data_IF_623731537359
#
_entry.id   IF_623731537359
#
_cell.length_a   1.000
_cell.length_b   1.000
_cell.length_c   1.000
_cell.angle_alpha   90.00
_cell.angle_beta   90.00
_cell.angle_gamma   90.00
#
_symmetry.space_group_name_H-M   'P 1'
#
loop_
_entity.id
_entity.type
_entity.pdbx_description
1 polymer ?
#
# COMPACT_ATOMS: atom_id res chain seq x y z
N UNK A 1 10.71 34.30 -0.77
CA UNK A 1 9.41 33.45 -0.96
C UNK A 1 9.70 32.13 0.58
N UNK A 2 8.25 32.59 1.56
CA UNK A 2 8.03 31.91 2.77
C UNK A 2 6.94 30.25 2.63
N UNK A 3 7.53 29.30 1.75
CA UNK A 3 6.38 28.59 1.21
C UNK A 3 6.04 27.65 2.67
N UNK A 4 4.56 28.06 2.93
CA UNK A 4 4.31 27.47 3.83
C UNK A 4 3.31 26.04 3.16
N UNK A 5 3.97 25.07 4.05
CA UNK A 5 2.81 23.55 3.25
C UNK A 5 1.71 24.09 4.63
N UNK A 6 0.62 23.64 4.24
CA UNK A 6 -0.88 23.08 4.95
C UNK A 6 -0.42 21.29 5.59
N UNK A 7 -1.05 21.60 7.05
CA UNK A 7 -0.63 20.34 7.92
C UNK A 7 -1.49 19.44 7.32
N UNK A 8 -2.72 19.42 6.75
CA UNK A 8 -3.38 18.34 6.13
C UNK A 8 -3.31 17.95 4.35
N UNK A 9 -2.53 17.02 4.25
CA UNK A 9 -2.64 16.51 2.99
C UNK A 9 -3.30 15.53 2.90
N UNK A 10 -4.46 16.02 2.69
CA UNK A 10 -5.63 14.54 2.20
C UNK A 10 -5.04 14.26 0.64
N UNK A 11 -4.24 12.83 1.17
CA UNK A 11 -3.60 12.35 -0.02
C UNK A 11 -4.20 12.03 -1.39
N UNK A 12 -4.25 12.77 -2.31
CA UNK A 12 -5.03 12.83 -4.06
C UNK A 12 -3.78 11.16 -4.25
N UNK A 13 -4.89 10.39 -4.80
CA UNK A 13 -4.12 9.53 -5.69
C UNK A 13 -2.90 9.62 -6.87
N UNK A 14 -1.33 9.39 -6.10
CA UNK A 14 -0.08 9.64 -6.99
C UNK A 14 0.16 10.39 -6.95
N UNK A 15 0.07 11.66 -5.95
CA UNK A 15 0.73 12.91 -5.16
C UNK A 15 -0.35 13.21 -4.54
N UNK A 16 0.22 14.92 -4.04
CA UNK A 16 -0.40 16.19 -3.38
C UNK A 16 0.05 17.44 -3.70
N UNK A 17 -1.00 18.27 -3.58
CA UNK A 17 -1.07 20.01 -4.05
C UNK A 17 -0.10 20.13 -2.87
N UNK A 18 0.72 21.09 -3.06
CA UNK A 18 1.41 22.26 -2.27
C UNK A 18 0.81 23.79 -2.80
N UNK A 19 0.71 24.42 -1.63
CA UNK A 19 0.21 25.81 -1.92
C UNK A 19 1.40 26.25 -1.32
N UNK A 20 2.15 27.33 -1.99
CA UNK A 20 2.49 28.63 -1.52
C UNK A 20 1.92 29.97 -1.80
N UNK A 21 2.82 30.74 -1.30
CA UNK A 21 2.83 32.26 -2.01
C UNK A 21 4.51 33.10 -2.44
N UNK A 22 4.02 33.03 -3.56
CA UNK A 22 5.87 33.75 -4.21
C UNK A 22 5.41 35.26 -3.91
N UNK A 23 6.45 36.11 -3.52
CA UNK A 23 6.85 37.34 -3.59
C UNK A 23 7.98 37.89 -4.17
N UNK A 24 7.54 38.63 -4.95
CA UNK A 24 8.96 39.04 -6.10
C UNK A 24 8.78 40.79 -6.41
N UNK A 25 9.67 41.07 -6.22
CA UNK A 25 9.97 42.77 -6.03
C UNK A 25 10.08 43.13 -7.36
N UNK A 26 10.87 42.65 -7.96
CA UNK A 26 11.37 42.86 -9.70
C UNK A 26 10.61 42.35 -10.59
N UNK A 27 11.22 42.46 -11.87
CA UNK A 27 10.43 41.81 -13.03
C UNK A 27 10.49 40.50 -12.78
N UNK A 28 9.44 39.69 -13.55
CA UNK A 28 9.08 38.18 -13.52
C UNK A 28 9.90 37.51 -14.27
N UNK A 29 10.03 36.43 -12.99
CA UNK A 29 11.23 35.34 -13.09
C UNK A 29 10.91 34.28 -13.37
N UNK A 30 11.63 32.87 -14.09
CA UNK A 30 11.48 31.69 -14.19
C UNK A 30 12.38 31.22 -12.99
N UNK A 31 11.78 30.26 -12.33
CA UNK A 31 12.30 29.23 -11.67
C UNK A 31 12.15 27.97 -11.60
N UNK A 32 13.05 26.90 -11.20
CA UNK A 32 12.64 25.65 -10.49
C UNK A 32 12.02 25.31 -9.20
N UNK A 33 11.42 24.73 -9.23
CA UNK A 33 10.99 23.98 -7.78
C UNK A 33 11.67 22.47 -7.89
N UNK A 34 12.60 22.13 -7.29
CA UNK A 34 12.99 20.92 -7.21
C UNK A 34 12.30 20.56 -5.93
N UNK A 35 11.17 19.49 -5.99
CA UNK A 35 10.32 18.04 -4.89
C UNK A 35 11.77 17.34 -4.79
N UNK A 36 12.05 16.75 -3.13
CA UNK A 36 13.22 15.55 -3.45
C UNK A 36 12.66 15.19 -2.17
N UNK A 37 12.05 13.77 -2.03
CA UNK A 37 11.61 12.60 -1.36
C UNK A 37 13.21 11.98 -0.84
N UNK A 38 13.24 11.99 0.79
CA UNK A 38 14.38 11.55 1.47
C UNK A 38 14.32 10.26 2.28
N UNK A 39 14.56 9.30 2.27
CA UNK A 39 14.21 8.28 3.15
C UNK A 39 14.32 8.69 5.02
N UNK A 40 14.11 8.04 5.50
CA UNK A 40 14.72 7.65 6.91
C UNK A 40 16.50 7.29 7.22
N UNK A 41 17.05 7.10 6.15
CA UNK A 41 18.76 7.49 5.90
C UNK A 41 18.89 8.58 5.02
N UNK A 42 18.07 9.35 5.00
CA UNK A 42 18.82 10.57 4.04
C UNK A 42 19.02 10.29 3.05
N UNK A 43 18.70 9.27 1.86
CA UNK A 43 18.94 8.78 0.68
C UNK A 43 17.74 9.14 0.00
N UNK A 44 18.07 10.18 -1.47
CA UNK A 44 17.07 10.22 -2.42
C UNK A 44 15.93 9.14 -2.87
N UNK A 45 14.91 9.15 -2.55
CA UNK A 45 14.33 8.08 -3.15
C UNK A 45 13.53 8.56 -4.57
N UNK A 46 13.26 9.76 -4.41
CA UNK A 46 12.20 10.40 -5.54
C UNK A 46 12.71 11.86 -5.87
N UNK A 47 12.59 12.82 -7.13
CA UNK A 47 12.98 13.69 -7.25
C UNK A 47 11.40 14.01 -8.33
N UNK A 48 10.94 15.75 -8.37
CA UNK A 48 10.30 15.89 -9.02
C UNK A 48 10.87 17.75 -9.56
N UNK A 49 10.74 17.92 -10.33
CA UNK A 49 11.14 19.66 -10.74
C UNK A 49 10.14 20.37 -11.91
N UNK A 50 9.34 21.06 -11.18
CA UNK A 50 8.72 21.83 -11.95
C UNK A 50 8.98 23.45 -11.97
N UNK A 51 8.41 23.75 -13.55
CA UNK A 51 8.99 25.25 -13.70
C UNK A 51 7.85 26.07 -13.46
N UNK A 52 8.36 27.35 -13.08
CA UNK A 52 7.11 28.25 -12.58
C UNK A 52 7.85 29.75 -13.31
N UNK A 53 6.73 30.66 -13.75
CA UNK A 53 6.85 31.92 -13.60
C UNK A 53 6.51 32.35 -12.81
N UNK A 54 6.85 33.17 -11.85
CA UNK A 54 6.85 34.14 -11.02
C UNK A 54 6.69 35.83 -11.22
N UNK A 55 5.39 36.04 -11.19
CA UNK A 55 5.06 37.66 -11.89
C UNK A 55 5.80 38.25 -10.64
N UNK A 56 5.59 39.98 -10.81
CA UNK A 56 5.73 40.90 -9.90
C UNK A 56 4.83 40.88 -9.29
N UNK A 57 5.63 41.26 -7.59
CA UNK A 57 4.47 41.14 -6.90
C UNK A 57 4.05 39.78 -6.27
N UNK A 58 2.62 39.77 -5.59
CA UNK A 58 2.12 38.47 -4.77
C UNK A 58 1.69 37.86 -5.66
N UNK A 59 2.00 36.56 -5.60
CA UNK A 59 1.15 35.78 -6.34
C UNK A 59 0.87 34.04 -5.74
N UNK A 60 0.28 33.47 -5.83
CA UNK A 60 -0.36 31.93 -5.18
C UNK A 60 -0.41 31.31 -6.21
N UNK A 61 0.29 29.70 -5.77
CA UNK A 61 1.49 29.05 -6.52
C UNK A 61 0.40 27.56 -6.04
N UNK A 62 0.29 26.94 -6.92
CA UNK A 62 0.10 25.31 -7.03
C UNK A 62 0.51 23.98 -7.18
N UNK A 63 1.11 23.55 -6.83
CA UNK A 63 2.37 22.69 -7.36
C UNK A 63 1.69 20.79 -7.14
N UNK A 64 1.43 20.41 -8.10
CA UNK A 64 1.36 18.90 -8.20
C UNK A 64 2.61 17.71 -7.79
N UNK A 65 2.58 17.38 -6.38
CA UNK A 65 4.40 16.49 -5.95
C UNK A 65 3.78 15.11 -6.30
N UNK A 66 4.28 14.45 -7.02
CA UNK A 66 3.72 13.25 -7.46
C UNK A 66 4.60 11.92 -6.64
N UNK A 67 3.84 11.30 -5.30
CA UNK A 67 3.89 9.82 -4.66
C UNK A 67 4.29 9.14 -5.17
N UNK A 68 3.73 8.75 -6.56
CA UNK A 68 3.81 7.23 -7.24
C UNK A 68 5.24 6.36 -7.16
N UNK A 69 5.79 5.63 -6.79
CA UNK A 69 6.87 4.51 -6.82
C UNK A 69 7.61 4.93 -5.56
N UNK A 70 7.02 5.71 -4.68
CA UNK A 70 7.65 5.89 -3.15
C UNK A 70 7.16 4.38 -2.19
N UNK A 71 7.58 3.54 -1.62
CA UNK A 71 7.47 2.83 -0.49
C UNK A 71 6.25 3.32 0.31
N UNK A 72 5.71 2.36 1.34
CA UNK A 72 4.76 3.17 2.14
C UNK A 72 5.93 3.66 3.49
N UNK A 73 5.99 4.47 4.14
CA UNK A 73 6.59 4.84 5.30
C UNK A 73 6.72 6.03 5.17
N UNK A 74 7.47 6.98 6.15
CA UNK A 74 7.89 8.58 6.13
C UNK A 74 9.57 8.80 5.19
N UNK A 75 8.78 10.15 4.65
CA UNK A 75 10.04 10.34 4.02
C UNK A 75 9.94 12.13 4.45
N UNK A 76 11.31 12.00 4.21
CA UNK A 76 11.39 14.03 4.18
C UNK A 76 11.23 14.50 3.07
N UNK A 77 10.68 15.58 2.76
CA UNK A 77 10.22 16.14 1.51
C UNK A 77 10.69 17.56 1.21
N UNK A 78 12.13 17.80 0.62
CA UNK A 78 12.77 18.87 0.12
C UNK A 78 12.27 19.54 -0.90
N UNK A 79 12.13 20.91 -0.42
CA UNK A 79 11.37 21.86 -1.89
C UNK A 79 12.27 23.02 -1.59
N UNK A 80 12.99 23.17 -2.90
CA UNK A 80 14.30 24.32 -3.11
C UNK A 80 13.56 25.05 -4.35
N UNK A 81 13.66 26.33 -4.41
CA UNK A 81 13.50 27.06 -5.19
C UNK A 81 14.39 27.48 -5.56
N UNK A 82 15.07 27.55 -7.10
CA UNK A 82 16.56 28.09 -7.94
C UNK A 82 15.79 29.17 -8.76
N UNK A 83 16.58 29.88 -9.17
CA UNK A 83 16.76 30.10 -10.68
C UNK A 83 16.41 29.91 -11.72
N UNK A 84 15.96 29.77 -12.78
CA UNK A 84 15.94 28.69 -14.18
C UNK A 84 17.45 29.08 -14.91
N UNK A 85 18.36 30.08 -14.43
CA UNK A 85 19.15 30.52 -15.15
C UNK A 85 20.65 30.26 -14.11
N UNK A 86 20.26 30.01 -13.03
CA UNK A 86 21.21 29.96 -11.34
C UNK A 86 20.86 29.22 -10.56
N UNK A 87 20.93 27.49 -10.83
CA UNK A 87 20.61 26.75 -9.83
C UNK A 87 21.74 26.49 -8.54
N UNK A 88 22.81 27.21 -8.79
CA UNK A 88 24.10 27.58 -7.43
C UNK A 88 23.44 27.96 -6.46
N UNK A 89 22.27 28.84 -6.29
CA UNK A 89 21.55 29.67 -5.05
C UNK A 89 20.24 29.30 -5.22
N UNK A 90 19.83 28.75 -3.93
CA UNK A 90 18.19 28.89 -3.80
C UNK A 90 17.77 30.10 -3.24
N UNK A 91 16.84 30.12 -4.03
CA UNK A 91 15.69 31.26 -3.63
C UNK A 91 14.70 31.11 -2.42
N UNK A 92 14.52 29.60 -2.24
CA UNK A 92 14.12 29.42 -1.00
C UNK A 92 14.11 27.83 -0.74
N UNK A 93 13.97 27.62 0.60
CA UNK A 93 14.16 25.82 0.84
C UNK A 93 12.58 25.90 2.03
N UNK A 94 12.27 24.83 2.22
CA UNK A 94 11.41 24.18 3.02
C UNK A 94 11.61 22.71 3.25
N UNK A 95 11.55 22.02 4.45
CA UNK A 95 11.49 20.81 4.55
C UNK A 95 9.91 19.91 5.18
N UNK A 96 9.69 19.03 4.80
CA UNK A 96 8.80 18.49 5.85
C UNK A 96 8.52 17.06 5.74
N UNK A 97 8.06 16.45 7.12
CA UNK A 97 8.20 15.10 7.12
C UNK A 97 6.66 14.77 6.62
N UNK A 98 6.65 14.11 5.38
CA UNK A 98 5.27 13.22 4.96
C UNK A 98 5.24 11.71 5.05
N UNK A 99 4.01 11.37 5.44
CA UNK A 99 3.81 9.83 5.05
C UNK A 99 3.24 9.17 3.96
N UNK A 100 3.77 8.22 3.38
CA UNK A 100 2.95 7.52 2.15
C UNK A 100 2.27 6.55 3.21
N UNK A 101 1.47 6.47 3.12
CA UNK A 101 0.70 5.50 3.86
C UNK A 101 -0.12 4.34 2.72
N UNK A 102 0.21 4.24 0.99
CA UNK A 102 -0.23 3.70 0.16
C UNK A 102 0.16 4.04 -1.18
N UNK A 103 0.59 3.81 -2.20
CA UNK A 103 1.28 4.25 -3.38
C UNK A 103 -0.31 4.34 -4.29
N UNK A 104 -0.55 5.45 -4.38
CA UNK A 104 -1.88 5.83 -5.15
C UNK A 104 -3.13 4.85 -5.31
N UNK A 105 -3.07 3.86 -6.15
CA UNK A 105 -4.03 3.07 -6.58
C UNK A 105 -4.16 1.50 -5.56
N UNK A 106 -3.60 1.96 -4.34
CA UNK A 106 -3.27 0.42 -3.52
C UNK A 106 -1.94 -0.11 -3.81
N UNK A 107 -1.37 -0.05 -5.13
CA UNK A 107 -0.10 -0.59 -5.77
C UNK A 107 1.21 -0.28 -5.20
N UNK A 108 1.81 -1.53 -4.67
CA UNK A 108 2.92 -1.10 -3.99
C UNK A 108 3.93 -0.01 -4.93
N UNK A 109 4.47 0.71 -4.18
CA UNK A 109 5.63 1.85 -4.47
C UNK A 109 7.18 0.81 -4.56
N UNK A 110 7.33 0.01 -4.27
CA UNK A 110 8.69 -0.53 -4.22
C UNK A 110 8.63 -1.53 -4.69
N UNK A 111 9.88 -2.18 -5.23
CA UNK A 111 10.07 -3.98 -6.11
C UNK A 111 9.42 -4.58 -4.74
N UNK A 112 9.92 -4.89 -3.54
CA UNK A 112 10.08 -6.31 -2.51
C UNK A 112 8.61 -6.26 -2.33
N UNK A 113 8.09 -5.40 -1.66
CA UNK A 113 6.83 -5.01 -1.34
C UNK A 113 6.04 -5.28 -2.66
N UNK A 114 6.10 -5.34 -3.94
CA UNK A 114 5.20 -5.75 -5.03
C UNK A 114 5.47 -7.28 -4.93
N UNK A 115 6.64 -7.58 -5.29
CA UNK A 115 6.78 -8.86 -5.22
C UNK A 115 5.79 -10.04 -4.12
N UNK A 116 6.14 -9.50 -3.19
CA UNK A 116 5.40 -10.17 -1.68
C UNK A 116 3.92 -9.97 -1.98
N UNK A 117 2.98 -8.99 -2.74
CA UNK A 117 2.14 -8.30 -2.79
C UNK A 117 1.65 -9.57 -3.52
N UNK A 118 2.35 -9.51 -4.73
CA UNK A 118 1.92 -10.75 -5.88
C UNK A 118 1.85 -12.17 -5.65
N UNK A 119 2.56 -12.81 -4.70
CA UNK A 119 3.01 -14.00 -4.14
C UNK A 119 1.81 -13.91 -3.32
N UNK A 120 1.26 -12.61 -2.50
CA UNK A 120 -0.17 -13.31 -1.93
C UNK A 120 -1.19 -13.35 -2.41
N UNK A 121 -1.03 -12.88 -3.82
CA UNK A 121 -2.50 -13.53 -4.65
C UNK A 121 -2.33 -14.61 -5.24
N UNK A 122 -2.09 -15.35 -4.59
CA UNK A 122 -2.45 -16.82 -5.09
C UNK A 122 -4.05 -17.29 -4.11
N UNK A 123 -4.43 -16.51 -3.34
CA UNK A 123 -5.95 -16.82 -2.62
C UNK A 123 -6.85 -15.81 -3.67
N UNK A 124 -6.33 -15.43 -4.82
CA UNK A 124 -7.79 -14.55 -5.57
C UNK A 124 -7.19 -15.08 -7.13
N UNK A 125 -5.69 -15.17 -7.25
CA UNK A 125 -5.53 -15.40 -8.85
C UNK A 125 -4.84 -16.72 -9.34
N UNK A 126 -5.30 -16.87 -10.47
CA UNK A 126 -4.95 -18.46 -10.85
C UNK A 126 -3.19 -18.50 -11.55
N UNK A 127 -2.63 -19.80 -11.47
CA UNK A 127 -0.90 -19.63 -10.92
C UNK A 127 -0.24 -18.71 -12.44
N UNK A 128 -2.00 -18.87 -13.67
CA UNK A 128 -1.15 -18.09 -14.74
C UNK A 128 -1.37 -16.59 -14.50
N UNK A 129 -2.07 -16.29 -13.54
CA UNK A 129 -1.94 -14.64 -13.66
C UNK A 129 -1.08 -13.88 -12.94
N UNK A 130 -0.69 -15.19 -12.03
CA UNK A 130 0.61 -14.55 -11.02
C UNK A 130 1.15 -14.41 -12.00
N UNK A 131 2.29 -15.47 -12.67
CA UNK A 131 2.89 -15.69 -13.46
C UNK A 131 3.35 -14.80 -14.92
N UNK A 132 2.18 -14.31 -15.17
CA UNK A 132 1.65 -13.09 -16.08
C UNK A 132 2.22 -11.55 -15.22
N UNK A 133 1.94 -11.63 -14.60
CA UNK A 133 2.65 -10.53 -13.70
C UNK A 133 3.83 -10.57 -13.43
N UNK A 134 4.30 -11.46 -12.57
CA UNK A 134 5.82 -11.80 -12.33
C UNK A 134 6.95 -11.67 -12.98
N UNK A 135 6.63 -12.07 -14.14
CA UNK A 135 7.66 -12.64 -15.33
C UNK A 135 7.44 -11.20 -16.72
N UNK A 136 7.04 -9.91 -15.51
CA UNK A 136 7.23 -8.51 -16.63
C UNK A 136 8.68 -8.04 -16.51
N UNK A 137 9.00 -8.00 -17.78
CA UNK A 137 10.37 -7.53 -17.56
C UNK A 137 10.91 -6.48 -16.85
N UNK A 138 10.18 -5.45 -16.68
CA UNK A 138 10.86 -4.01 -15.48
C UNK A 138 9.75 -3.81 -14.29
N UNK A 139 9.94 -3.04 -13.56
CA UNK A 139 9.07 -2.88 -12.47
C UNK A 139 8.21 -2.04 -12.58
N UNK A 140 8.46 -1.21 -13.83
CA UNK A 140 7.30 -0.30 -14.08
C UNK A 140 6.42 -1.13 -14.52
N UNK A 141 6.46 -2.21 -15.72
CA UNK A 141 5.48 -3.13 -16.11
C UNK A 141 4.89 -3.91 -15.31
N UNK A 142 5.82 -4.35 -14.10
CA UNK A 142 5.33 -5.44 -13.37
C UNK A 142 3.82 -5.15 -12.49
N UNK A 143 4.28 -3.49 -12.04
CA UNK A 143 3.26 -2.72 -11.38
C UNK A 143 2.02 -2.38 -12.16
N UNK A 144 2.41 -2.22 -13.70
CA UNK A 144 1.12 -1.83 -14.68
C UNK A 144 0.21 -3.17 -14.51
N UNK A 145 0.74 -4.50 -14.93
CA UNK A 145 0.30 -5.81 -14.77
C UNK A 145 -0.73 -6.14 -13.12
N UNK A 146 -0.16 -5.98 -12.25
CA UNK A 146 -0.66 -6.14 -11.27
C UNK A 146 -2.35 -4.82 -11.02
N UNK A 147 -1.34 -3.64 -11.57
CA UNK A 147 -2.77 -2.75 -11.20
C UNK A 147 -3.94 -3.52 -12.15
N UNK A 148 -3.70 -3.61 -13.83
CA UNK A 148 -4.81 -4.75 -14.44
C UNK A 148 -5.54 -5.64 -13.98
N UNK A 149 -4.76 -6.58 -12.71
CA UNK A 149 -5.09 -7.49 -12.46
C UNK A 149 -6.28 -7.05 -11.50
N UNK A 150 -6.49 -6.47 -10.66
CA UNK A 150 -7.24 -5.39 -9.86
C UNK A 150 -8.32 -4.57 -10.67
N UNK A 151 -7.92 -3.85 -11.77
CA UNK A 151 -8.84 -3.21 -12.12
C UNK A 151 -10.11 -3.76 -12.72
N UNK A 152 -9.69 -4.91 -13.26
CA UNK A 152 -10.62 -6.17 -13.58
C UNK A 152 -11.50 -6.78 -13.15
N UNK A 153 -11.33 -6.28 -11.44
CA UNK A 153 -11.80 -7.06 -10.23
C UNK A 153 -12.48 -6.05 -9.53
N UNK A 154 -12.31 -4.92 -10.08
CA UNK A 154 -13.42 -3.39 -9.50
C UNK A 154 -14.75 -3.50 -9.52
N UNK A 155 -15.27 -3.84 -8.06
CA UNK A 155 -16.48 -3.99 -8.22
C UNK A 155 -17.50 -2.52 -8.19
N UNK A 156 -16.68 -1.37 -7.86
CA UNK A 156 -17.19 -0.04 -8.46
C UNK A 156 -16.37 0.60 -9.06
N UNK A 157 -15.98 0.57 -10.50
CA UNK A 157 -14.68 1.30 -11.63
C UNK A 157 -14.82 2.91 -11.81
N UNK A 158 -15.73 3.45 -10.78
CA UNK A 158 -16.34 4.80 -10.90
C UNK A 158 -15.91 5.20 -9.61
N UNK A 159 -15.64 4.21 -8.61
CA UNK A 159 -14.70 4.90 -7.52
C UNK A 159 -13.13 4.84 -7.72
N UNK A 160 -12.70 5.95 -6.78
CA UNK A 160 -11.08 5.52 -6.81
C UNK A 160 -10.34 5.05 -6.75
N UNK A 161 -10.98 3.63 -5.50
CA UNK A 161 -10.55 2.64 -4.64
C UNK A 161 -11.34 1.55 -5.00
N UNK A 162 -10.22 0.10 -5.49
CA UNK A 162 -10.86 -0.94 -5.50
C UNK A 162 -11.45 -1.57 -4.28
N UNK A 163 -12.63 -1.68 -3.96
CA UNK A 163 -12.85 -2.31 -2.73
C UNK A 163 -12.50 -3.60 -2.20
N UNK A 164 -12.85 -4.79 -3.24
CA UNK A 164 -12.13 -6.09 -3.72
C UNK A 164 -10.92 -5.93 -3.37
N UNK A 165 -10.02 -5.35 -3.67
CA UNK A 165 -7.84 -5.00 -3.50
C UNK A 165 -8.07 -5.16 -1.84
N UNK A 166 -8.88 -3.56 -1.83
CA UNK A 166 -8.33 -3.43 -0.44
C UNK A 166 -8.67 -4.19 1.04
N UNK A 167 -10.17 -4.96 0.54
CA UNK A 167 -10.83 -6.01 1.54
C UNK A 167 -9.92 -6.89 1.63
N UNK A 168 -9.34 -7.66 0.30
CA UNK A 168 -8.60 -8.67 -0.30
C UNK A 168 -7.11 -8.46 0.66
N UNK A 169 -6.56 -7.11 0.49
CA UNK A 169 -5.23 -7.09 1.32
C UNK A 169 -5.63 -6.78 2.76
N UNK A 170 -6.69 -5.98 3.32
CA UNK A 170 -7.34 -6.21 4.61
C UNK A 170 -7.00 -7.35 5.30
N UNK A 171 -7.53 -8.75 4.78
CA UNK A 171 -7.41 -9.82 5.30
C UNK A 171 -6.17 -10.73 5.48
N UNK A 172 -5.20 -10.27 4.42
CA UNK A 172 -3.44 -10.46 4.63
C UNK A 172 -3.22 -9.76 5.75
N UNK A 173 -3.08 -8.65 5.98
CA UNK A 173 -2.49 -7.99 6.66
C UNK A 173 -2.93 -8.77 7.67
N UNK A 174 -4.29 -8.48 8.25
CA UNK A 174 -5.18 -9.62 9.61
C UNK A 174 -4.08 -10.83 9.89
N UNK A 175 -4.19 -11.56 8.28
CA UNK A 175 -3.66 -12.77 8.75
C UNK A 175 -1.72 -12.90 9.19
N UNK A 176 -1.56 -11.74 8.54
CA UNK A 176 -0.18 -11.68 8.93
C UNK A 176 0.06 -11.36 10.39
N UNK A 177 -0.57 -10.61 10.74
CA UNK A 177 -0.34 -10.27 12.46
C UNK A 177 -0.72 -11.01 13.36
N UNK A 178 -1.85 -12.09 13.24
CA UNK A 178 -2.14 -13.01 13.95
C UNK A 178 -2.38 -14.26 14.05
N UNK A 179 -2.12 -14.82 12.62
CA UNK A 179 -1.52 -16.23 12.65
C UNK A 179 -0.25 -16.37 12.18
N UNK A 180 1.10 -15.69 12.61
CA UNK A 180 2.11 -15.87 12.49
C UNK A 180 2.90 -16.96 13.37
N UNK A 181 3.79 -17.92 12.78
CA UNK A 181 4.40 -19.30 13.31
C UNK A 181 5.37 -19.22 12.80
N UNK A 182 6.38 -20.09 12.34
CA UNK A 182 7.78 -20.09 11.52
C UNK A 182 7.34 -19.78 10.48
N UNK A 183 5.93 -19.68 9.61
CA UNK A 183 5.75 -19.29 8.32
C UNK A 183 5.18 -17.70 8.80
N UNK A 184 5.29 -17.06 7.36
CA UNK A 184 4.33 -16.13 7.48
C UNK A 184 2.87 -15.92 7.43
N UNK A 185 2.01 -15.14 8.44
CA UNK A 185 0.71 -15.38 8.81
C UNK A 185 -0.16 -15.77 7.68
N UNK A 186 0.05 -15.27 6.31
CA UNK A 186 -0.85 -15.54 5.46
C UNK A 186 -0.27 -16.80 5.18
N UNK A 187 0.62 -17.58 5.18
CA UNK A 187 0.80 -18.77 4.88
C UNK A 187 0.83 -19.16 5.50
N UNK A 188 -0.17 -19.78 6.76
CA UNK A 188 -0.87 -20.61 7.69
C UNK A 188 -1.64 -20.79 7.31
N UNK A 189 -2.26 -22.54 8.00
CA UNK A 189 -3.57 -22.75 7.65
C UNK A 189 -5.17 -22.06 7.81
N UNK A 190 -4.31 -20.87 9.09
CA UNK A 190 -5.59 -20.57 9.56
C UNK A 190 -5.58 -19.08 8.78
N UNK A 191 -4.02 -18.55 8.33
CA UNK A 191 -4.25 -16.91 7.66
C UNK A 191 -4.92 -17.71 6.06
N UNK A 192 -4.60 -18.53 5.40
CA UNK A 192 -5.15 -18.89 4.54
C UNK A 192 -6.80 -18.77 4.22
N UNK A 193 -7.53 -19.91 5.57
CA UNK A 193 -8.66 -19.58 5.79
C UNK A 193 -9.39 -18.55 6.09
N UNK A 194 -9.10 -18.03 6.61
CA UNK A 194 -8.64 -16.12 7.03
C UNK A 194 -8.97 -15.23 6.17
N UNK A 195 -8.46 -15.88 4.75
CA UNK A 195 -8.26 -14.45 3.34
C UNK A 195 -9.30 -15.03 2.61
N UNK A 196 -9.49 -16.36 2.28
CA UNK A 196 -10.49 -17.24 1.28
C UNK A 196 -11.90 -17.22 2.02
N UNK A 197 -12.03 -16.92 3.15
CA UNK A 197 -13.74 -17.51 3.44
C UNK A 197 -13.83 -16.43 4.67
N UNK A 198 -12.90 -15.21 5.03
CA UNK A 198 -12.96 -13.82 6.04
C UNK A 198 -13.08 -14.52 7.32
N UNK A 199 -13.46 -13.33 8.23
CA UNK A 199 -13.68 -13.58 9.53
C UNK A 199 -14.47 -14.22 9.93
N UNK A 200 -14.19 -15.57 10.85
CA UNK A 200 -15.24 -16.91 11.27
C UNK A 200 -16.13 -15.93 12.19
N UNK A 201 -17.69 -16.11 11.85
CA UNK A 201 -19.13 -15.47 12.51
C UNK A 201 -18.85 -16.28 14.31
N UNK A 202 -18.40 -17.65 14.60
CA UNK A 202 -17.83 -17.40 15.70
C UNK A 202 -16.86 -18.37 15.90
N UNK A 203 -16.05 -18.29 17.15
CA UNK A 203 -14.44 -19.18 16.98
C UNK A 203 -14.94 -19.23 18.73
N UNK A 204 -14.41 -20.76 18.49
CA UNK A 204 -14.94 -21.97 19.82
C UNK A 204 -12.93 -21.88 20.19
N UNK A 205 -12.62 -22.05 21.63
CA UNK A 205 -11.50 -22.65 21.67
C UNK A 205 -11.74 -23.63 23.00
N UNK A 206 -11.23 -24.27 22.78
CA UNK A 206 -11.79 -25.63 23.73
C UNK A 206 -10.31 -25.66 24.97
N UNK A 207 -11.33 -25.18 26.39
CA UNK A 207 -10.36 -24.99 27.40
C UNK A 207 -9.92 -26.32 28.25
N UNK A 208 -10.44 -27.37 27.96
CA UNK A 208 -10.07 -28.49 28.31
C UNK A 208 -9.05 -29.55 28.00
N UNK A 209 -8.15 -29.20 27.30
CA UNK A 209 -7.19 -29.91 26.76
C UNK A 209 -5.93 -29.78 27.56
N UNK A 210 -5.15 -31.20 27.42
CA UNK A 210 -3.75 -31.05 28.44
C UNK A 210 -2.91 -30.11 27.85
N UNK A 211 -1.60 -29.35 28.24
CA UNK A 211 -1.06 -28.62 27.49
C UNK A 211 -0.60 -28.58 26.31
N UNK A 212 -0.40 -29.85 26.19
CA UNK A 212 0.24 -30.82 24.67
C UNK A 212 -0.91 -30.64 23.38
N UNK A 213 -2.16 -30.07 23.67
CA UNK A 213 -3.42 -30.74 22.36
C UNK A 213 -4.03 -28.97 22.14
N UNK A 214 -4.09 -28.34 21.57
CA UNK A 214 -5.02 -26.73 21.37
C UNK A 214 -5.64 -26.90 19.98
N UNK A 215 -7.19 -27.01 20.03
CA UNK A 215 -8.12 -27.36 19.26
C UNK A 215 -8.69 -25.50 19.36
N UNK A 216 -8.61 -25.34 17.48
CA UNK A 216 -9.67 -24.32 17.23
C UNK A 216 -10.83 -24.46 16.52
N UNK A 217 -11.90 -24.09 16.54
CA UNK A 217 -12.54 -24.14 16.03
C UNK A 217 -13.52 -23.00 14.99
N UNK A 218 -13.73 -22.86 14.18
CA UNK A 218 -13.94 -21.65 13.05
C UNK A 218 -15.70 -21.51 12.56
N UNK A 219 -16.58 -20.89 12.91
CA UNK A 219 -17.76 -21.40 12.12
C UNK A 219 -18.40 -19.95 11.48
N UNK A 220 -18.81 -20.61 9.59
CA UNK A 220 -19.29 -19.58 9.07
C UNK A 220 -20.89 -20.14 8.43
N UNK A 221 -21.13 -19.60 9.53
CA UNK A 221 -22.49 -19.41 8.87
C UNK A 221 -23.41 -19.77 7.56
N UNK A 222 -22.37 -18.31 7.40
CA UNK A 222 -23.34 -17.91 5.54
C UNK A 222 -22.54 -18.68 4.48
N UNK A 223 -21.73 -19.48 4.91
CA UNK A 223 -20.86 -20.36 4.32
C UNK A 223 -21.80 -21.39 4.05
N UNK A 224 -22.56 -22.04 4.26
CA UNK A 224 -23.72 -23.44 4.53
C UNK A 224 -23.26 -24.19 6.03
N UNK A 225 -23.30 -23.24 6.96
CA UNK A 225 -22.54 -23.51 8.52
C UNK A 225 -21.21 -24.20 8.33
N UNK A 226 -20.55 -24.01 7.41
CA UNK A 226 -19.15 -24.83 7.19
C UNK A 226 -18.67 -24.36 8.57
N UNK A 227 -17.64 -25.59 9.25
CA UNK A 227 -16.96 -25.46 10.51
C UNK A 227 -15.53 -25.94 9.75
N UNK A 228 -15.04 -25.38 10.41
CA UNK A 228 -13.22 -25.54 9.94
C UNK A 228 -12.58 -25.75 11.67
N UNK A 229 -12.04 -26.69 11.84
CA UNK A 229 -11.23 -27.53 13.02
C UNK A 229 -9.39 -27.33 12.45
N UNK A 230 -8.71 -26.31 13.55
CA UNK A 230 -7.16 -26.24 13.84
C UNK A 230 -6.76 -27.03 14.97
N UNK A 231 -5.58 -27.26 14.92
CA UNK A 231 -5.00 -27.88 15.64
C UNK A 231 -3.70 -28.19 16.28
N UNK A 232 -3.05 -27.60 17.12
CA UNK A 232 -1.74 -27.22 17.28
C UNK A 232 -1.47 -28.09 18.11
N UNK A 233 -0.52 -29.23 17.58
CA UNK A 233 0.46 -30.07 18.66
C UNK A 233 1.38 -29.51 19.25
N UNK A 234 1.98 -28.85 18.66
CA UNK A 234 2.92 -27.95 19.06
C UNK A 234 3.36 -27.37 20.45
N UNK A 235 2.16 -26.55 20.78
CA UNK A 235 1.87 -25.66 21.83
C UNK A 235 2.21 -24.08 21.56
N UNK A 236 2.94 -24.13 20.02
CA UNK A 236 3.27 -22.83 19.87
C UNK A 236 3.11 -21.89 18.79
N UNK A 237 1.73 -22.48 18.58
CA UNK A 237 0.48 -21.38 17.57
C UNK A 237 0.31 -21.96 16.57
N UNK A 238 1.44 -23.17 16.11
CA UNK A 238 1.30 -23.57 14.03
C UNK A 238 0.08 -24.69 14.25
N UNK A 239 -0.85 -24.16 14.28
CA UNK A 239 -2.61 -24.18 14.21
C UNK A 239 -2.50 -25.01 12.68
N UNK A 240 -2.53 -26.35 12.44
CA UNK A 240 -2.82 -26.87 10.98
C UNK A 240 -4.54 -27.33 11.33
N UNK A 241 -4.68 -27.15 9.80
CA UNK A 241 -6.17 -27.46 9.33
C UNK A 241 -6.40 -28.75 9.42
N UNK A 242 -7.39 -29.33 10.28
CA UNK A 242 -7.93 -30.86 10.40
C UNK A 242 -9.29 -31.04 9.79
N UNK A 243 -9.84 -29.87 9.47
CA UNK A 243 -11.08 -30.25 8.38
C UNK A 243 -10.67 -30.28 7.03
N UNK A 244 -10.96 -31.05 6.36
CA UNK A 244 -11.06 -31.21 5.10
C UNK A 244 -11.88 -30.24 3.97
N UNK A 245 -11.38 -28.99 3.94
CA UNK A 245 -11.93 -28.14 2.68
C UNK A 245 -11.28 -28.09 1.23
N UNK A 246 -11.78 -27.31 0.14
CA UNK A 246 -10.97 -27.40 -0.90
C UNK A 246 -10.38 -26.70 -1.07
N UNK A 247 -8.92 -27.36 -1.71
CA UNK A 247 -7.80 -26.56 -2.14
C UNK A 247 -8.06 -25.74 -3.48
N UNK A 248 -9.31 -25.58 -4.20
CA UNK A 248 -9.62 -24.58 -4.99
C UNK A 248 -10.54 -23.46 -4.65
N UNK A 249 -11.08 -23.55 -3.25
CA UNK A 249 -11.34 -21.81 -3.19
C UNK A 249 -10.53 -21.12 -3.14
N UNK A 250 -11.09 -19.90 -3.73
CA UNK A 250 -10.60 -19.08 -3.95
C UNK A 250 -11.31 -18.00 -3.02
N UNK A 251 -10.72 -16.77 -2.51
CA UNK A 251 -11.27 -15.06 -2.54
C UNK A 251 -12.22 -14.89 -3.35
N UNK A 252 -13.35 -14.69 -2.77
CA UNK A 252 -14.68 -13.78 -3.38
C UNK A 252 -15.44 -12.58 -2.86
N UNK A 253 -15.02 -11.46 -3.38
CA UNK A 253 -15.33 -10.32 -3.09
C UNK A 253 -17.30 -10.72 -2.68
N UNK A 254 -17.81 -10.14 -1.69
CA UNK A 254 -19.16 -10.10 -1.50
C UNK A 254 -20.05 -8.52 -0.83
N UNK A 255 -20.81 -8.44 -1.52
CA UNK A 255 -21.31 -7.32 -1.21
C UNK A 255 -22.25 -6.96 -0.17
#
# INVERSE_FOLDING_TARGET
>A
MTPRLSDEVSGDVGGFFLFFEAYNAGSPIDIVLDAVFRDAKGVEAKRQSINKNIRSGRTQQWIRVQSDGLARGAFVLELRAVKADDSTRALAFTQRTVRIETGASGVPGDAAELDERIAQLRYVAMQSDIDLIRDAATFPDKRIRFADFWSRRDPTPGTRENEAMQEYYARIDYAQEHFRSYLAGWMTDQGRVYVVYGPPDNVTRDPFQSEARRLETWQYFSRGNLQVVFQDDSGFGDFRLVTPISQLEKYRYAH
#
